data_IF_800200612681
#
_entry.id   IF_800200612681
#
_cell.length_a   1.000
_cell.length_b   1.000
_cell.length_c   1.000
_cell.angle_alpha   90.00
_cell.angle_beta   90.00
_cell.angle_gamma   90.00
#
_symmetry.space_group_name_H-M   'P 1'
#
loop_
_entity.id
_entity.type
_entity.pdbx_description
1 polymer ?
#
# COMPACT_ATOMS: atom_id res chain seq x y z
N UNK A 1 14.47 43.54 -16.19
CA UNK A 1 13.79 42.57 -16.99
C UNK A 1 14.63 41.51 -16.72
N UNK A 2 14.07 40.35 -15.61
CA UNK A 2 14.58 38.85 -14.87
C UNK A 2 13.91 37.94 -15.63
N UNK A 3 14.91 37.31 -16.51
CA UNK A 3 14.01 35.81 -17.09
C UNK A 3 13.98 35.14 -15.60
N UNK A 4 12.38 34.92 -15.57
CA UNK A 4 12.17 33.30 -14.77
C UNK A 4 11.68 32.53 -15.79
N UNK A 5 13.31 31.47 -15.75
CA UNK A 5 13.43 30.55 -16.27
C UNK A 5 12.47 29.75 -15.07
N UNK A 6 11.06 29.01 -15.39
CA UNK A 6 10.41 28.30 -15.04
C UNK A 6 10.42 26.96 -15.80
N UNK A 7 11.23 26.01 -14.83
CA UNK A 7 11.27 24.52 -14.64
C UNK A 7 10.00 23.83 -14.57
N UNK A 8 8.80 23.47 -15.45
CA UNK A 8 8.05 22.96 -14.91
C UNK A 8 8.45 20.98 -15.40
N UNK A 9 9.00 20.37 -14.18
CA UNK A 9 9.85 19.05 -14.01
C UNK A 9 8.48 18.05 -14.37
N UNK A 10 7.78 17.71 -15.21
CA UNK A 10 7.13 16.76 -15.57
C UNK A 10 7.16 15.59 -14.90
N UNK A 11 6.90 15.34 -13.83
CA UNK A 11 7.20 14.03 -13.17
C UNK A 11 5.85 13.20 -13.72
N UNK A 12 5.98 12.54 -15.04
CA UNK A 12 4.83 11.66 -15.34
C UNK A 12 5.01 10.32 -14.37
N UNK A 13 4.22 10.30 -13.48
CA UNK A 13 3.97 9.13 -12.70
C UNK A 13 4.19 7.75 -13.85
N UNK A 14 5.06 6.83 -13.65
CA UNK A 14 5.04 5.91 -14.09
C UNK A 14 4.45 4.69 -13.75
N UNK A 15 3.19 4.24 -14.46
CA UNK A 15 2.12 3.39 -14.05
C UNK A 15 3.07 2.14 -13.61
N UNK A 16 3.38 1.99 -12.43
CA UNK A 16 4.08 0.48 -12.07
C UNK A 16 2.45 -0.51 -12.73
N UNK A 17 2.62 -0.85 -14.06
CA UNK A 17 2.10 -2.02 -14.49
C UNK A 17 2.26 -3.17 -14.46
N UNK A 18 1.67 -3.73 -12.79
CA UNK A 18 1.41 -5.15 -12.26
C UNK A 18 1.66 -6.00 -13.35
N UNK A 19 2.41 -7.04 -13.14
CA UNK A 19 2.64 -8.04 -14.24
C UNK A 19 1.50 -8.91 -14.81
N UNK A 20 1.39 -8.60 -16.18
CA UNK A 20 0.49 -9.69 -17.32
C UNK A 20 0.30 -10.83 -16.92
N UNK A 21 1.48 -11.42 -16.12
CA UNK A 21 1.42 -13.13 -15.62
C UNK A 21 0.62 -13.03 -14.06
N UNK A 22 0.67 -12.25 -13.52
CA UNK A 22 0.28 -12.40 -12.17
C UNK A 22 -1.19 -11.53 -12.04
N UNK A 23 -1.51 -10.60 -13.45
CA UNK A 23 -3.02 -10.15 -13.17
C UNK A 23 -4.01 -11.39 -13.92
N UNK A 24 -3.53 -12.53 -14.56
CA UNK A 24 -4.11 -13.62 -15.90
C UNK A 24 -4.43 -14.68 -14.51
N UNK A 25 -3.37 -14.56 -14.09
CA UNK A 25 -3.51 -16.16 -12.59
C UNK A 25 -4.27 -15.27 -11.40
N UNK A 26 -4.13 -13.92 -10.81
CA UNK A 26 -5.30 -13.45 -10.23
C UNK A 26 -7.20 -13.77 -11.07
N UNK A 27 -6.85 -13.32 -11.91
CA UNK A 27 -8.45 -13.55 -12.98
C UNK A 27 -9.12 -15.25 -13.07
N UNK A 28 -7.70 -15.78 -13.09
CA UNK A 28 -7.81 -16.98 -13.11
C UNK A 28 -8.67 -17.80 -11.98
N UNK A 29 -8.02 -17.21 -10.60
CA UNK A 29 -8.55 -17.64 -9.64
C UNK A 29 -9.82 -16.92 -8.83
N UNK A 30 -9.75 -15.92 -9.60
CA UNK A 30 -11.39 -15.26 -9.33
C UNK A 30 -12.61 -15.55 -9.62
N UNK A 31 -12.33 -16.04 -10.99
CA UNK A 31 -12.93 -16.87 -12.25
C UNK A 31 -13.49 -18.38 -11.30
N UNK A 32 -12.20 -18.69 -10.62
CA UNK A 32 -12.28 -20.38 -10.07
C UNK A 32 -13.30 -20.56 -9.07
N UNK A 33 -12.92 -19.21 -8.55
CA UNK A 33 -13.35 -19.37 -7.16
C UNK A 33 -15.19 -18.64 -7.15
N UNK A 34 -15.41 -17.66 -7.88
CA UNK A 34 -16.87 -17.16 -8.26
C UNK A 34 -17.66 -18.41 -8.97
N UNK A 35 -16.86 -19.58 -10.02
CA UNK A 35 -18.04 -20.41 -10.25
C UNK A 35 -18.04 -21.36 -9.43
N UNK A 36 -17.29 -22.03 -8.54
CA UNK A 36 -16.89 -23.19 -7.89
C UNK A 36 -15.84 -24.07 -8.49
N UNK A 37 -15.23 -23.60 -9.26
CA UNK A 37 -14.28 -24.75 -9.80
C UNK A 37 -12.84 -24.85 -9.35
N UNK A 38 -12.57 -25.63 -8.69
CA UNK A 38 -11.66 -26.19 -7.92
C UNK A 38 -10.04 -25.79 -9.03
N UNK A 39 -10.43 -26.76 -10.23
CA UNK A 39 -9.10 -26.68 -11.44
C UNK A 39 -8.87 -25.54 -11.72
N UNK A 40 -9.64 -24.06 -11.66
CA UNK A 40 -9.74 -22.64 -12.59
C UNK A 40 -8.96 -22.47 -11.66
N UNK A 41 -8.87 -22.57 -10.42
CA UNK A 41 -8.22 -21.86 -9.06
C UNK A 41 -7.05 -22.40 -8.89
N UNK A 42 -6.86 -23.79 -9.19
CA UNK A 42 -5.25 -24.54 -9.68
C UNK A 42 -4.72 -24.20 -10.28
N UNK A 43 -5.55 -23.83 -11.62
CA UNK A 43 -4.17 -23.13 -12.87
C UNK A 43 -3.60 -21.74 -12.58
N UNK A 44 -4.65 -20.55 -11.73
CA UNK A 44 -4.54 -19.74 -11.60
C UNK A 44 -3.38 -19.73 -10.27
N UNK A 45 -3.14 -20.38 -9.47
CA UNK A 45 -1.99 -20.74 -8.50
C UNK A 45 -1.05 -21.25 -9.26
N UNK A 46 -0.72 -22.11 -10.03
CA UNK A 46 -0.24 -22.85 -10.35
C UNK A 46 0.92 -21.69 -11.12
N UNK A 47 0.23 -20.80 -11.73
CA UNK A 47 0.83 -20.15 -13.17
C UNK A 47 1.28 -18.80 -11.92
N UNK A 48 0.63 -18.47 -11.00
CA UNK A 48 1.45 -17.13 -9.75
C UNK A 48 2.46 -17.93 -9.25
N UNK A 49 2.59 -19.12 -8.85
CA UNK A 49 4.05 -19.57 -8.16
C UNK A 49 5.04 -20.17 -9.30
N UNK A 50 4.70 -19.93 -10.67
CA UNK A 50 5.61 -20.35 -11.74
C UNK A 50 6.01 -18.64 -12.21
N UNK A 51 5.28 -17.72 -11.41
CA UNK A 51 5.71 -16.06 -12.21
C UNK A 51 7.03 -16.19 -10.88
N UNK A 52 6.55 -16.46 -9.39
CA UNK A 52 6.94 -16.12 -8.62
C UNK A 52 8.40 -16.33 -8.42
N UNK A 53 8.64 -17.98 -9.01
CA UNK A 53 9.75 -19.00 -8.28
C UNK A 53 10.70 -19.15 -9.22
N UNK A 54 10.01 -19.92 -10.39
CA UNK A 54 10.81 -19.62 -11.49
C UNK A 54 10.89 -18.52 -12.29
N UNK A 55 10.06 -17.51 -12.63
CA UNK A 55 10.53 -16.33 -13.44
C UNK A 55 10.97 -15.07 -12.71
N UNK A 56 10.86 -15.51 -11.37
CA UNK A 56 11.53 -14.67 -10.51
C UNK A 56 10.27 -12.91 -10.59
N UNK A 57 9.09 -13.27 -10.59
CA UNK A 57 8.35 -12.04 -10.89
C UNK A 57 8.01 -11.92 -9.51
N UNK A 58 8.65 -10.24 -9.12
CA UNK A 58 7.67 -10.07 -7.86
C UNK A 58 6.60 -9.47 -7.58
N UNK A 59 5.83 -8.97 -8.32
CA UNK A 59 4.23 -8.97 -8.51
C UNK A 59 3.91 -10.22 -7.93
N UNK A 60 4.05 -11.50 -8.94
CA UNK A 60 3.33 -12.58 -8.68
C UNK A 60 3.67 -13.13 -7.16
N UNK A 61 5.10 -12.98 -6.24
CA UNK A 61 5.46 -13.44 -5.30
C UNK A 61 4.55 -12.68 -4.22
N UNK A 62 4.51 -11.57 -4.25
CA UNK A 62 3.47 -10.60 -3.85
C UNK A 62 1.97 -10.86 -3.63
N UNK A 63 1.19 -11.38 -4.45
CA UNK A 63 0.33 -11.75 -4.82
C UNK A 63 0.26 -12.91 -4.54
N UNK A 64 1.13 -14.03 -4.29
CA UNK A 64 1.02 -15.18 -3.58
C UNK A 64 0.99 -15.40 -2.35
N UNK A 65 1.76 -14.31 -1.54
CA UNK A 65 1.74 -13.81 -0.52
C UNK A 65 -0.05 -13.46 0.45
N UNK A 66 -0.61 -12.83 -0.23
CA UNK A 66 -2.13 -12.62 -0.36
C UNK A 66 -2.77 -13.73 -0.59
N UNK A 67 -2.58 -14.38 -1.33
CA UNK A 67 -3.48 -15.70 -1.49
C UNK A 67 -2.72 -17.26 -0.32
N UNK A 68 -1.71 -16.61 0.09
CA UNK A 68 -1.24 -18.01 1.20
C UNK A 68 -1.87 -17.31 2.47
N UNK A 69 -2.46 -15.47 2.73
CA UNK A 69 -2.64 -15.33 3.82
C UNK A 69 -4.45 -15.62 4.21
N UNK A 70 -4.93 -15.25 2.69
CA UNK A 70 -5.91 -15.85 2.94
C UNK A 70 -6.62 -16.97 2.67
N UNK A 71 -5.67 -18.31 2.44
CA UNK A 71 -6.51 -19.46 2.31
C UNK A 71 -6.96 -19.46 1.23
N UNK A 72 -7.60 -21.02 0.88
CA UNK A 72 -8.35 -21.06 0.04
C UNK A 72 -9.09 -22.40 0.39
N UNK A 73 -10.43 -22.21 -0.24
CA UNK A 73 -11.49 -23.41 0.61
C UNK A 73 -11.54 -24.04 -0.72
N UNK A 74 -11.48 -24.10 -1.94
CA UNK A 74 -11.88 -25.29 -3.00
C UNK A 74 -10.34 -25.60 -3.38
N UNK A 75 -8.84 -25.15 -3.00
CA UNK A 75 -7.68 -26.09 -2.79
C UNK A 75 -7.82 -26.53 -1.90
N UNK A 76 -8.56 -26.40 -0.43
CA UNK A 76 -8.56 -27.45 0.54
C UNK A 76 -7.24 -26.70 2.06
N UNK A 77 -7.16 -25.31 1.67
CA UNK A 77 -6.03 -24.97 2.55
C UNK A 77 -5.91 -24.10 3.32
N UNK A 78 -6.01 -23.48 4.95
CA UNK A 78 -6.56 -22.90 5.40
C UNK A 78 -5.51 -21.43 5.21
N UNK A 79 -6.10 -20.04 5.67
CA UNK A 79 -4.97 -19.01 6.36
C UNK A 79 -3.59 -19.49 6.57
N UNK A 80 -2.61 -19.29 5.82
CA UNK A 80 -1.36 -19.30 6.90
C UNK A 80 -0.88 -17.96 6.63
N UNK A 81 -1.26 -17.15 7.77
CA UNK A 81 -0.57 -16.21 8.11
C UNK A 81 0.78 -16.11 8.23
N UNK A 82 1.64 -16.25 8.60
CA UNK A 82 2.97 -16.30 9.10
C UNK A 82 4.16 -16.91 7.89
N UNK A 83 3.65 -17.34 6.71
CA UNK A 83 4.41 -17.72 5.54
C UNK A 83 3.78 -16.34 5.08
N UNK A 84 2.66 -16.02 5.08
CA UNK A 84 2.19 -14.55 4.16
C UNK A 84 3.43 -13.63 4.60
N UNK A 85 3.19 -13.36 5.86
CA UNK A 85 4.18 -12.35 6.67
C UNK A 85 5.63 -12.46 6.37
N UNK A 86 6.00 -13.87 6.29
CA UNK A 86 7.66 -14.13 5.80
C UNK A 86 7.83 -13.43 4.47
N UNK A 87 7.16 -13.91 3.39
CA UNK A 87 7.23 -13.10 2.23
C UNK A 87 6.96 -11.49 2.02
N UNK A 88 6.17 -11.06 2.53
CA UNK A 88 5.73 -9.92 2.53
C UNK A 88 6.97 -8.95 3.48
N UNK A 89 7.71 -9.79 4.08
CA UNK A 89 8.98 -8.73 4.94
C UNK A 89 10.12 -9.18 4.08
N UNK A 90 9.97 -10.11 3.25
CA UNK A 90 11.46 -10.35 2.27
C UNK A 90 11.10 -9.58 0.98
N UNK A 91 9.83 -9.25 0.80
CA UNK A 91 9.49 -7.67 -0.18
C UNK A 91 9.64 -6.36 0.20
N UNK A 92 9.49 -6.53 1.29
CA UNK A 92 9.77 -5.42 2.18
C UNK A 92 11.19 -4.83 1.97
N UNK A 93 12.06 -5.76 2.43
CA UNK A 93 13.73 -5.69 2.50
C UNK A 93 14.05 -5.61 0.76
N UNK A 94 13.07 -5.57 0.01
CA UNK A 94 13.39 -5.16 -1.88
C UNK A 94 13.26 -3.94 -1.90
N UNK A 95 12.66 -3.43 -1.22
CA UNK A 95 11.91 -2.08 -1.59
C UNK A 95 10.79 -1.89 -2.04
N UNK A 96 10.05 -3.07 -2.47
CA UNK A 96 9.27 -3.18 -3.48
C UNK A 96 7.60 -2.49 -2.81
N UNK A 97 7.26 -1.29 -3.43
CA UNK A 97 6.46 -0.39 -2.99
C UNK A 97 5.65 -1.10 -2.24
N UNK A 98 4.46 -1.78 -3.14
CA UNK A 98 3.39 -2.30 -2.67
C UNK A 98 3.45 -3.06 -0.93
N UNK A 99 4.54 -3.82 -1.08
CA UNK A 99 4.55 -4.52 0.06
C UNK A 99 5.35 -3.59 1.20
N UNK A 100 6.17 -2.15 1.03
CA UNK A 100 5.99 -1.49 1.59
C UNK A 100 4.85 -0.70 2.22
N UNK A 101 4.00 -0.32 1.44
CA UNK A 101 2.54 0.30 1.93
C UNK A 101 1.90 -1.09 2.66
N UNK A 102 1.16 -2.44 2.06
CA UNK A 102 0.76 -3.12 2.90
C UNK A 102 1.45 -3.41 3.98
N UNK A 103 2.44 -3.49 4.05
CA UNK A 103 3.10 -3.69 5.66
C UNK A 103 3.08 -2.64 6.19
N UNK A 104 3.53 -1.25 5.81
CA UNK A 104 3.37 -0.10 6.45
C UNK A 104 1.84 0.02 7.67
N UNK A 105 0.19 -0.18 6.65
CA UNK A 105 -0.99 -0.33 6.89
C UNK A 105 -0.82 -1.46 8.38
N UNK A 106 -0.53 -2.55 8.13
CA UNK A 106 -0.70 -3.88 8.96
C UNK A 106 -0.07 -3.20 10.02
N UNK A 107 1.11 -2.58 10.24
CA UNK A 107 1.87 -2.27 11.27
C UNK A 107 0.64 -0.89 12.16
N UNK A 108 0.49 -0.26 11.40
CA UNK A 108 -0.52 0.89 11.63
C UNK A 108 -1.75 0.69 12.82
N UNK A 109 -2.78 -0.75 12.23
CA UNK A 109 -3.51 -0.95 12.66
C UNK A 109 -3.22 -1.90 13.92
N UNK A 110 -2.13 -2.75 13.95
CA UNK A 110 -1.41 -4.01 14.67
C UNK A 110 -2.51 -4.90 14.28
N UNK A 111 -2.99 -5.09 13.02
CA UNK A 111 -3.49 -6.86 12.86
C UNK A 111 -2.30 -7.40 11.56
N UNK A 112 -2.66 -8.69 11.06
CA UNK A 112 -2.51 -9.78 10.36
C UNK A 112 -1.28 -10.28 10.77
N UNK A 113 -0.80 -10.40 11.99
CA UNK A 113 0.12 -11.14 12.90
C UNK A 113 0.87 -10.47 13.45
N UNK A 114 1.11 -9.08 12.70
CA UNK A 114 1.74 -7.93 13.38
C UNK A 114 1.79 -7.15 14.90
N UNK A 115 2.48 -6.91 14.95
CA UNK A 115 2.42 -5.78 16.11
C UNK A 115 2.27 -4.40 16.04
N UNK A 116 1.64 -3.01 16.88
CA UNK A 116 1.28 -2.14 16.11
C UNK A 116 2.82 -1.59 16.26
N UNK A 117 3.21 -0.55 15.23
CA UNK A 117 4.31 0.37 15.19
C UNK A 117 4.42 1.74 14.76
N UNK A 118 3.22 2.52 14.98
CA UNK A 118 3.32 3.74 14.52
C UNK A 118 4.70 4.36 13.67
N UNK A 119 5.81 4.15 14.49
CA UNK A 119 6.98 4.67 14.26
C UNK A 119 7.40 4.16 13.10
N UNK A 120 7.95 2.49 12.59
CA UNK A 120 8.21 1.91 11.89
C UNK A 120 7.13 1.92 10.59
N UNK A 121 5.98 2.29 10.66
CA UNK A 121 5.14 2.58 9.26
C UNK A 121 5.36 3.95 8.81
N UNK A 122 5.53 4.99 9.85
CA UNK A 122 5.58 6.18 8.83
C UNK A 122 6.48 6.28 8.48
N UNK A 123 8.24 5.28 8.88
CA UNK A 123 9.14 5.17 7.99
C UNK A 123 8.99 4.79 6.66
N UNK A 124 8.20 3.45 6.94
CA UNK A 124 8.17 2.60 5.20
C UNK A 124 7.01 3.37 4.02
N UNK A 125 5.97 4.18 4.56
CA UNK A 125 5.48 4.99 3.90
C UNK A 125 6.32 6.16 3.47
N UNK A 126 7.39 6.75 4.28
CA UNK A 126 7.95 7.92 3.99
C UNK A 126 9.41 6.78 2.55
N UNK A 127 9.59 5.73 2.76
CA UNK A 127 10.57 5.42 1.77
C UNK A 127 9.78 5.26 0.87
N UNK A 128 8.62 4.45 1.06
CA UNK A 128 7.69 4.18 -0.55
C UNK A 128 7.09 5.38 -1.30
N UNK A 129 7.21 6.50 -0.65
CA UNK A 129 7.14 8.00 -1.31
C UNK A 129 8.41 8.60 -1.83
N UNK A 130 9.32 8.10 -0.88
CA UNK A 130 10.93 8.79 -1.85
C UNK A 130 11.58 8.02 -3.17
N UNK A 131 11.27 6.28 -2.79
CA UNK A 131 12.10 5.41 -3.45
C UNK A 131 10.83 5.38 -4.66
N UNK A 132 9.54 5.49 -4.45
CA UNK A 132 8.95 5.31 -6.11
C UNK A 132 7.49 5.80 -6.12
N UNK A 133 7.85 7.15 -5.49
CA UNK A 133 6.74 8.03 -5.74
C UNK A 133 4.85 7.86 -5.29
N UNK A 134 5.23 7.12 -4.75
CA UNK A 134 3.44 6.40 -4.00
C UNK A 134 2.85 7.38 -3.42
N UNK A 135 1.98 8.09 -4.01
CA UNK A 135 1.07 9.09 -3.47
C UNK A 135 0.05 8.77 -2.29
N UNK A 136 -0.09 7.51 -2.13
CA UNK A 136 -1.04 6.74 -1.25
C UNK A 136 -0.66 6.63 0.23
N UNK A 137 0.88 6.72 -0.21
CA UNK A 137 2.25 6.46 0.77
C UNK A 137 2.23 7.86 1.90
N UNK A 138 2.64 9.22 0.68
CA UNK A 138 2.45 10.31 1.19
C UNK A 138 1.43 10.77 2.19
N UNK A 139 0.00 10.66 1.28
CA UNK A 139 -1.06 10.93 1.92
C UNK A 139 -1.55 10.49 3.75
N UNK A 140 -1.35 9.15 3.91
CA UNK A 140 -1.30 8.37 4.92
C UNK A 140 0.23 9.11 6.20
N UNK A 141 1.51 8.93 5.17
CA UNK A 141 2.30 10.01 5.81
C UNK A 141 2.13 10.87 6.60
N UNK A 142 1.76 12.02 5.75
CA UNK A 142 0.62 13.17 6.15
C UNK A 142 0.00 13.28 7.47
N UNK A 143 -0.97 11.75 7.26
CA UNK A 143 -1.62 12.13 8.34
C UNK A 143 -1.32 12.03 9.59
N UNK A 144 -0.51 10.75 9.66
CA UNK A 144 0.26 10.38 11.01
C UNK A 144 0.97 10.96 11.52
N UNK A 145 1.66 12.20 10.90
CA UNK A 145 2.52 13.39 11.11
C UNK A 145 1.28 14.61 11.70
N UNK A 146 0.42 14.66 10.84
CA UNK A 146 -0.92 15.66 11.59
C UNK A 146 -1.25 15.34 12.61
N UNK A 147 -1.64 14.11 12.77
CA UNK A 147 -2.31 13.32 14.11
C UNK A 147 -1.28 13.41 15.15
N UNK A 148 0.06 13.64 15.06
CA UNK A 148 0.88 13.25 16.33
C UNK A 148 0.96 12.01 16.36
N UNK A 149 0.59 10.64 15.78
CA UNK A 149 0.33 9.10 15.99
C UNK A 149 2.13 8.90 16.52
N UNK A 150 3.02 9.60 15.83
CA UNK A 150 4.29 9.64 16.10
C UNK A 150 5.16 10.57 16.63
N UNK A 151 5.29 11.18 18.26
CA UNK A 151 5.43 12.22 18.60
C UNK A 151 7.19 12.55 18.32
N UNK A 152 6.53 13.86 18.09
CA UNK A 152 8.21 14.87 17.61
C UNK A 152 8.22 15.22 15.93
N UNK A 153 7.47 14.17 15.29
CA UNK A 153 7.11 13.84 13.71
C UNK A 153 6.66 15.08 13.13
N UNK A 154 5.88 15.80 13.76
CA UNK A 154 5.07 16.67 13.19
C UNK A 154 5.78 18.21 12.48
N UNK A 155 5.89 18.13 11.81
CA UNK A 155 6.52 19.48 10.78
C UNK A 155 5.35 19.91 9.75
N UNK A 156 4.94 20.75 9.66
CA UNK A 156 3.78 21.98 9.26
C UNK A 156 4.80 21.54 7.18
N UNK A 157 5.67 21.95 6.96
CA UNK A 157 6.04 21.97 5.74
C UNK A 157 6.23 20.59 5.03
N UNK A 158 6.48 19.51 6.24
CA UNK A 158 6.69 18.04 5.58
C UNK A 158 5.22 17.80 5.24
N UNK A 159 4.19 18.13 6.01
CA UNK A 159 3.13 17.68 6.39
C UNK A 159 2.22 18.53 4.86
N UNK A 160 3.02 19.40 4.34
CA UNK A 160 1.91 19.86 3.48
C UNK A 160 2.86 19.86 1.70
N UNK A 161 3.55 19.22 2.16
CA UNK A 161 4.55 19.07 0.91
C UNK A 161 4.12 17.31 0.47
N UNK A 162 3.98 16.67 1.59
CA UNK A 162 3.01 15.40 1.51
C UNK A 162 1.90 15.08 0.74
N UNK A 163 0.87 15.91 1.49
CA UNK A 163 -0.62 16.34 1.22
C UNK A 163 -0.44 17.34 -0.07
N UNK A 164 0.15 18.15 -0.66
CA UNK A 164 0.29 18.38 -2.22
C UNK A 164 0.25 17.88 -2.97
N UNK A 165 1.52 16.79 -2.65
CA UNK A 165 1.56 15.48 -3.75
C UNK A 165 0.88 14.93 -3.61
N UNK A 166 -0.14 13.76 -2.67
CA UNK A 166 -0.84 13.21 -2.87
C UNK A 166 -2.18 14.07 -3.02
N UNK A 167 -2.68 14.97 -3.26
CA UNK A 167 -3.50 16.10 -4.13
C UNK A 167 -3.07 15.96 -5.63
N UNK A 168 -2.10 16.25 -5.89
CA UNK A 168 -1.51 16.26 -7.04
C UNK A 168 -2.00 14.93 -8.05
N UNK A 169 -1.50 13.78 -7.25
CA UNK A 169 -1.84 12.50 -8.11
C UNK A 169 -3.58 11.96 -7.75
N UNK A 170 -4.32 13.06 -7.23
CA UNK A 170 -5.72 12.70 -6.69
C UNK A 170 -5.69 11.56 -6.12
N UNK A 171 -5.63 11.58 -4.83
CA UNK A 171 -5.43 10.43 -3.45
C UNK A 171 -6.67 11.10 -3.07
N UNK A 172 -7.97 10.18 -3.27
CA UNK A 172 -8.74 9.78 -2.60
C UNK A 172 -8.80 10.34 -1.05
N UNK A 173 -9.57 11.55 -1.18
CA UNK A 173 -9.53 11.72 0.89
C UNK A 173 -8.87 12.81 1.19
N UNK A 174 -7.77 13.26 0.23
CA UNK A 174 -6.35 14.18 0.76
C UNK A 174 -6.81 15.12 0.64
N UNK A 175 -8.05 16.02 -0.26
CA UNK A 175 -8.00 17.39 -0.42
C UNK A 175 -9.35 17.71 1.11
N UNK A 176 -9.80 16.98 1.31
CA UNK A 176 -11.03 16.78 2.20
C UNK A 176 -9.81 17.14 3.85
N UNK A 177 -9.09 15.87 3.58
CA UNK A 177 -8.16 15.80 4.72
C UNK A 177 -7.38 17.43 5.01
N UNK A 178 -6.81 17.63 3.90
CA UNK A 178 -6.14 19.10 4.08
C UNK A 178 -7.12 20.21 4.70
N UNK A 179 -7.92 20.48 4.11
CA UNK A 179 -9.09 21.39 4.11
C UNK A 179 -10.13 21.20 5.71
N UNK A 180 -10.55 20.06 6.33
CA UNK A 180 -10.37 20.27 7.28
C UNK A 180 -9.53 19.96 8.47
N UNK A 181 -8.34 19.21 8.33
CA UNK A 181 -7.54 18.89 9.95
C UNK A 181 -6.24 19.62 9.41
N UNK A 182 -6.17 20.38 8.24
CA UNK A 182 -4.58 20.70 8.08
C UNK A 182 -4.87 22.41 8.52
N UNK A 183 -6.12 22.86 7.26
CA UNK A 183 -6.28 24.41 7.23
C UNK A 183 -7.69 25.19 7.94
N UNK A 184 -8.30 24.12 8.55
CA UNK A 184 -9.85 25.02 9.30
C UNK A 184 -8.87 25.75 10.31
N UNK A 185 -8.11 25.47 10.64
CA UNK A 185 -7.91 26.53 12.13
C UNK A 185 -8.50 26.21 13.47
N UNK A 186 -9.48 25.08 13.03
CA UNK A 186 -9.93 24.49 14.20
C UNK A 186 -8.91 22.85 14.63
N UNK A 187 -8.22 22.58 15.90
CA UNK A 187 -7.90 21.26 16.21
C UNK A 187 -9.06 19.64 15.75
N UNK A 188 -9.43 18.95 15.15
CA UNK A 188 -9.55 17.91 14.86
C UNK A 188 -9.04 16.93 14.81
N UNK A 189 -8.83 16.18 15.94
CA UNK A 189 -8.13 14.95 15.72
C UNK A 189 -8.89 14.43 15.08
N UNK A 190 -8.63 13.11 14.15
CA UNK A 190 -9.19 11.94 13.89
C UNK A 190 -9.34 11.03 14.82
N UNK A 191 -10.31 9.84 14.80
CA UNK A 191 -10.53 8.80 15.85
C UNK A 191 -10.69 7.81 14.68
N UNK A 192 -9.50 7.20 15.06
CA UNK A 192 -9.56 5.71 13.31
C UNK A 192 -9.28 4.98 14.38
N UNK A 193 -10.38 3.49 14.41
CA UNK A 193 -10.06 2.59 14.67
C UNK A 193 -9.61 1.45 14.12
N UNK A 194 -9.42 1.43 12.62
CA UNK A 194 -8.78 0.90 11.36
C UNK A 194 -8.27 1.98 10.45
N UNK A 195 -6.80 1.78 9.82
CA UNK A 195 -6.78 2.74 9.20
C UNK A 195 -6.87 2.19 7.74
N UNK A 196 -6.91 1.05 7.40
CA UNK A 196 -7.30 0.25 6.19
C UNK A 196 -8.73 0.76 5.81
N UNK A 197 -9.62 0.21 6.81
CA UNK A 197 -10.94 0.68 6.91
C UNK A 197 -11.37 1.80 6.28
N UNK A 198 -10.86 3.13 7.46
CA UNK A 198 -10.48 4.75 6.93
C UNK A 198 -10.47 4.71 5.78
N UNK A 199 -9.15 4.21 5.22
CA UNK A 199 -8.72 4.88 4.26
C UNK A 199 -9.85 4.35 2.79
N UNK A 200 -10.55 2.66 3.08
CA UNK A 200 -11.38 2.63 1.86
C UNK A 200 -12.74 3.46 2.21
N UNK A 201 -13.01 4.18 2.83
CA UNK A 201 -14.15 5.14 3.21
C UNK A 201 -14.30 6.30 3.11
N UNK A 202 -12.62 6.84 2.82
CA UNK A 202 -12.09 8.24 2.05
C UNK A 202 -12.93 8.41 0.62
#
# INVERSE_FOLDING_TARGET
>A
MINTFLIITLFIAQSVLASPLSDGALRLIQVGNEIGSRDVVLRGQSLLLKGAFDLKDIDALYESSKQVRNGNDLMGYPPLERKANEILIRLVKQSYDPALYDYGLYLLDGEGGFVKNEFLALNLFEESFKAHSNADSAFIAAVIRNESLVPGTKKTQRIDELLTFAILNKVRGAQEYQDEHVKSGYWRSLSVSNWKDWLLDQ
#
